data_IF_698947327926
#
_entry.id   IF_698947327926
#
_cell.length_a   1.000
_cell.length_b   1.000
_cell.length_c   1.000
_cell.angle_alpha   90.00
_cell.angle_beta   90.00
_cell.angle_gamma   90.00
#
_symmetry.space_group_name_H-M   'P 1'
#
loop_
_entity.id
_entity.type
_entity.pdbx_description
1 polymer ?
#
# COMPACT_ATOMS: atom_id res chain seq x y z
N UNK A 1 -59.15 -35.63 -11.84
CA UNK A 1 -59.90 -35.26 -10.68
C UNK A 1 -59.08 -34.69 -9.65
N UNK A 2 -60.11 -32.95 -9.89
CA UNK A 2 -60.74 -32.30 -9.35
C UNK A 2 -59.88 -31.93 -7.70
N UNK A 3 -59.80 -31.16 -7.04
CA UNK A 3 -60.75 -29.67 -7.47
C UNK A 3 -60.19 -28.41 -6.84
N UNK A 4 -59.82 -26.96 -7.04
CA UNK A 4 -60.38 -25.99 -6.72
C UNK A 4 -60.88 -25.89 -4.85
N UNK A 5 -60.48 -24.74 -4.10
CA UNK A 5 -60.78 -23.56 -4.02
C UNK A 5 -60.47 -23.02 -3.14
N UNK A 6 -59.78 -21.31 -3.20
CA UNK A 6 -60.38 -20.18 -3.75
C UNK A 6 -60.94 -19.09 -2.04
N UNK A 7 -60.51 -18.35 -1.32
CA UNK A 7 -61.24 -17.34 -1.26
C UNK A 7 -60.48 -16.43 0.15
N UNK A 8 -60.37 -15.21 -0.69
CA UNK A 8 -60.55 -13.60 -0.02
C UNK A 8 -59.77 -12.97 1.28
N UNK A 9 -59.55 -11.82 1.78
CA UNK A 9 -60.27 -10.41 1.00
C UNK A 9 -58.75 -9.49 2.15
N UNK A 10 -58.16 -8.49 1.93
CA UNK A 10 -58.54 -7.04 1.74
C UNK A 10 -57.79 -6.30 1.33
N UNK A 11 -58.18 -5.21 0.60
CA UNK A 11 -57.35 -4.26 -0.01
C UNK A 11 -57.70 -2.99 1.01
N UNK A 12 -56.49 -1.99 1.29
CA UNK A 12 -57.02 -0.79 1.66
C UNK A 12 -55.85 0.58 1.02
N UNK A 13 -56.14 0.77 -0.29
CA UNK A 13 -55.37 2.17 -1.12
C UNK A 13 -56.79 3.08 -0.14
N UNK A 14 -55.69 4.06 0.28
CA UNK A 14 -56.80 5.38 -0.02
C UNK A 14 -55.63 6.43 -0.65
N UNK A 15 -55.95 6.84 -1.82
CA UNK A 15 -55.81 7.90 -2.88
C UNK A 15 -56.90 8.98 -2.50
N UNK A 16 -56.02 10.07 -2.46
CA UNK A 16 -56.54 11.85 -3.52
C UNK A 16 -56.54 13.03 -2.80
N UNK A 17 -55.14 13.48 -3.69
CA UNK A 17 -55.24 14.74 -4.51
C UNK A 17 -56.52 16.06 -3.94
N UNK A 18 -56.43 17.98 -4.55
CA UNK A 18 -56.83 17.86 -5.63
C UNK A 18 -56.05 19.14 -6.00
N UNK A 19 -55.39 19.85 -6.52
CA UNK A 19 -55.17 21.34 -7.54
C UNK A 19 -54.74 21.80 -8.03
N UNK A 20 -54.03 21.23 -9.65
CA UNK A 20 -54.57 21.83 -11.13
C UNK A 20 -53.95 23.31 -11.02
N UNK A 21 -53.37 24.18 -11.90
CA UNK A 21 -53.52 24.59 -12.94
C UNK A 21 -51.97 24.63 -14.12
N UNK A 22 -52.70 24.92 -15.25
CA UNK A 22 -51.60 24.99 -16.31
C UNK A 22 -51.26 26.55 -17.06
N UNK A 23 -50.08 26.38 -17.87
CA UNK A 23 -49.31 27.59 -18.72
C UNK A 23 -48.18 27.27 -19.54
N UNK A 24 -48.39 26.82 -20.85
CA UNK A 24 -47.05 27.21 -21.42
C UNK A 24 -45.87 27.87 -21.30
N UNK A 25 -44.69 28.28 -21.65
CA UNK A 25 -43.78 28.55 -22.21
C UNK A 25 -42.16 28.50 -22.29
N UNK A 26 -41.52 28.32 -23.07
CA UNK A 26 -40.72 28.35 -23.59
C UNK A 26 -39.61 29.63 -23.61
N UNK A 27 -38.47 29.28 -22.98
CA UNK A 27 -37.51 30.45 -23.12
C UNK A 27 -36.34 30.11 -22.34
N UNK A 28 -34.69 30.62 -22.73
CA UNK A 28 -33.70 30.36 -22.85
C UNK A 28 -33.12 30.88 -21.65
N UNK A 29 -31.71 29.94 -21.07
CA UNK A 29 -31.48 30.68 -19.90
C UNK A 29 -29.54 31.27 -20.63
N UNK A 30 -29.53 31.95 -20.73
CA UNK A 30 -27.98 32.57 -21.12
C UNK A 30 -27.56 33.14 -19.81
N UNK A 31 -25.95 32.56 -19.69
CA UNK A 31 -25.47 32.99 -18.20
C UNK A 31 -24.91 34.70 -19.10
N UNK A 32 -25.17 35.03 -17.43
CA UNK A 32 -24.25 36.80 -18.00
C UNK A 32 -23.33 36.79 -16.97
N UNK A 33 -22.06 37.12 -17.28
CA UNK A 33 -20.55 37.67 -16.86
C UNK A 33 -20.79 39.28 -16.01
N UNK A 34 -20.38 39.86 -15.35
CA UNK A 34 -20.07 41.23 -15.10
C UNK A 34 -18.65 41.29 -15.38
N UNK A 35 -18.34 42.01 -16.38
CA UNK A 35 -16.90 42.91 -16.21
C UNK A 35 -16.40 43.93 -15.63
N UNK A 36 -15.96 44.24 -14.31
CA UNK A 36 -15.66 45.90 -14.05
C UNK A 36 -14.44 46.41 -14.26
N UNK A 37 -13.86 47.12 -14.78
CA UNK A 37 -12.34 47.58 -14.44
C UNK A 37 -12.53 48.41 -14.07
N UNK A 38 -11.19 48.75 -12.85
CA UNK A 38 -10.96 49.52 -12.44
C UNK A 38 -8.97 49.71 -12.50
N UNK A 39 -8.99 50.73 -12.57
CA UNK A 39 -7.13 51.61 -13.31
C UNK A 39 -6.66 51.99 -11.95
N UNK A 40 -5.90 52.37 -11.81
CA UNK A 40 -5.15 52.78 -11.22
C UNK A 40 -4.76 53.74 -9.27
N UNK A 41 -3.61 52.71 -8.54
CA UNK A 41 -3.40 53.50 -7.41
C UNK A 41 -2.07 53.06 -7.62
N UNK A 42 -0.75 53.97 -7.79
CA UNK A 42 0.85 53.65 -7.71
C UNK A 42 0.68 53.94 -6.08
N UNK A 43 0.96 52.47 -5.49
CA UNK A 43 1.61 52.64 -4.18
C UNK A 43 3.29 52.23 -3.80
N UNK A 44 4.22 52.94 -3.37
CA UNK A 44 5.48 52.89 -3.04
C UNK A 44 5.90 52.18 -2.21
N UNK A 45 6.37 50.63 -2.35
CA UNK A 45 6.98 49.91 -1.09
C UNK A 45 8.06 49.69 -0.60
N UNK A 46 9.30 49.39 -0.13
CA UNK A 46 11.04 49.23 -0.64
C UNK A 46 10.94 47.68 -1.27
N UNK A 47 11.93 47.79 -1.71
CA UNK A 47 12.61 46.69 -1.92
C UNK A 47 13.12 46.22 -0.84
N UNK A 48 12.71 45.13 -0.05
CA UNK A 48 13.43 44.37 0.88
C UNK A 48 13.87 42.85 0.14
N UNK A 49 15.28 43.37 -0.17
CA UNK A 49 15.84 41.97 -0.46
C UNK A 49 15.95 41.37 0.91
N UNK A 50 14.76 39.87 0.39
CA UNK A 50 15.31 39.06 1.38
C UNK A 50 16.58 38.07 0.88
N UNK A 51 17.22 38.11 1.42
CA UNK A 51 18.73 37.77 1.44
C UNK A 51 18.31 35.86 1.66
N UNK A 52 18.21 35.22 1.25
CA UNK A 52 18.21 33.74 1.28
C UNK A 52 19.25 33.23 2.70
N UNK A 53 18.89 32.67 3.61
CA UNK A 53 20.44 32.06 3.90
C UNK A 53 21.07 30.94 3.27
N UNK A 54 22.28 31.16 2.83
CA UNK A 54 23.14 30.81 2.63
C UNK A 54 23.14 28.90 3.06
N UNK A 55 22.38 28.63 2.57
CA UNK A 55 22.40 26.66 2.69
C UNK A 55 23.86 26.48 3.58
N UNK A 56 24.32 26.35 4.79
CA UNK A 56 25.28 25.96 5.18
C UNK A 56 24.94 24.59 4.83
N UNK A 57 26.42 23.93 3.70
CA UNK A 57 27.13 22.64 3.32
C UNK A 57 26.87 22.26 5.09
N UNK A 58 25.78 21.21 5.67
CA UNK A 58 26.29 20.50 6.72
C UNK A 58 26.84 19.51 5.36
N UNK A 59 28.12 19.18 5.06
CA UNK A 59 28.71 18.23 5.11
C UNK A 59 28.43 17.23 6.11
N UNK A 60 27.55 16.04 6.09
CA UNK A 60 27.56 15.70 6.92
C UNK A 60 28.60 14.21 6.21
N UNK A 61 29.64 14.67 7.56
CA UNK A 61 30.80 13.64 7.73
C UNK A 61 30.57 12.23 7.79
N UNK A 62 29.71 11.71 6.88
CA UNK A 62 29.69 9.93 7.21
C UNK A 62 31.10 9.27 7.69
N UNK A 63 31.12 9.40 9.22
CA UNK A 63 31.82 8.93 9.82
C UNK A 63 32.65 7.72 9.42
N UNK A 64 33.78 7.65 8.74
CA UNK A 64 34.42 6.11 8.44
C UNK A 64 34.07 5.39 9.58
N UNK A 65 33.79 5.16 10.76
CA UNK A 65 33.60 4.39 11.80
C UNK A 65 32.70 2.98 11.34
N UNK A 66 31.92 3.52 10.21
CA UNK A 66 30.83 3.14 9.75
C UNK A 66 31.44 1.68 8.92
N UNK A 67 32.48 2.12 8.49
CA UNK A 67 33.33 0.97 7.54
C UNK A 67 33.96 -0.14 8.60
N UNK A 68 34.58 -0.51 9.39
CA UNK A 68 35.13 -0.90 10.41
C UNK A 68 34.48 -2.17 11.34
N UNK A 69 33.04 -2.66 10.41
CA UNK A 69 32.40 -4.03 10.39
C UNK A 69 32.89 -5.42 9.57
N UNK A 70 33.71 -5.28 8.85
CA UNK A 70 34.35 -6.66 8.12
C UNK A 70 34.22 -7.83 9.19
N UNK A 71 32.96 -8.07 9.39
CA UNK A 71 32.46 -9.10 10.29
C UNK A 71 33.24 -10.02 10.07
N UNK A 72 33.57 -11.16 11.04
CA UNK A 72 34.28 -12.62 11.00
C UNK A 72 33.67 -13.35 9.93
N UNK A 73 34.51 -14.04 9.17
CA UNK A 73 33.77 -15.00 8.51
C UNK A 73 33.20 -15.77 8.38
N UNK A 74 33.03 -16.27 9.29
CA UNK A 74 31.62 -17.16 10.39
C UNK A 74 30.65 -16.41 9.82
N UNK A 75 29.97 -15.06 10.68
CA UNK A 75 29.15 -13.81 9.86
C UNK A 75 28.82 -13.49 8.84
N UNK A 76 29.49 -13.96 7.69
CA UNK A 76 29.43 -13.41 6.33
C UNK A 76 29.11 -14.41 5.87
N UNK A 77 29.92 -15.63 6.09
CA UNK A 77 28.93 -16.90 5.44
C UNK A 77 27.60 -17.46 6.15
N UNK A 78 27.14 -17.15 7.11
CA UNK A 78 25.75 -16.92 7.79
C UNK A 78 24.77 -16.20 6.84
N UNK A 79 25.07 -14.85 6.83
CA UNK A 79 24.58 -13.54 6.08
C UNK A 79 24.22 -14.00 4.25
N UNK A 80 25.35 -14.63 3.68
CA UNK A 80 25.37 -15.04 2.60
C UNK A 80 24.45 -16.62 2.43
N UNK A 81 24.36 -17.40 3.59
CA UNK A 81 23.38 -18.41 3.82
C UNK A 81 21.59 -17.70 3.77
N UNK A 82 21.59 -17.22 4.33
CA UNK A 82 20.16 -16.25 4.97
C UNK A 82 19.79 -15.84 3.81
N UNK A 83 20.57 -15.22 3.19
CA UNK A 83 20.19 -14.45 1.79
C UNK A 83 19.80 -15.27 0.46
N UNK A 84 20.83 -16.49 0.56
CA UNK A 84 20.49 -17.75 -0.33
C UNK A 84 18.90 -18.38 -0.24
N UNK A 85 18.88 -18.20 1.16
CA UNK A 85 17.60 -18.90 1.74
C UNK A 85 16.27 -17.78 1.41
N UNK A 86 16.32 -17.12 1.53
CA UNK A 86 15.13 -16.04 0.59
C UNK A 86 15.07 -16.39 -0.65
N UNK A 87 16.03 -16.47 -1.44
CA UNK A 87 16.54 -16.52 -2.95
C UNK A 87 16.07 -17.96 -3.51
N UNK A 88 15.96 -18.87 -2.96
CA UNK A 88 16.00 -20.51 -2.85
C UNK A 88 14.01 -20.61 -2.38
N UNK A 89 14.02 -20.20 -1.47
CA UNK A 89 12.90 -20.13 -0.77
C UNK A 89 11.40 -19.65 -2.25
N UNK A 90 12.17 -18.12 -2.59
CA UNK A 90 11.00 -17.53 -3.73
C UNK A 90 10.99 -19.00 -5.50
N UNK A 91 12.40 -19.24 -5.79
CA UNK A 91 12.63 -20.12 -6.32
C UNK A 91 11.35 -21.55 -6.19
N UNK A 92 11.58 -22.25 -5.42
CA UNK A 92 11.15 -23.25 -4.95
C UNK A 92 9.36 -23.02 -4.87
N UNK A 93 9.18 -21.99 -4.46
CA UNK A 93 7.52 -21.51 -4.60
C UNK A 93 7.07 -21.11 -5.49
N UNK A 94 7.60 -20.72 -6.45
CA UNK A 94 7.75 -20.30 -8.40
C UNK A 94 7.41 -21.56 -8.64
N UNK A 95 8.32 -22.07 -9.15
CA UNK A 95 8.79 -23.33 -9.47
C UNK A 95 7.46 -24.38 -9.13
N UNK A 96 6.98 -24.72 -8.32
CA UNK A 96 6.00 -25.07 -7.23
C UNK A 96 4.83 -24.66 -7.58
N UNK A 97 4.10 -23.23 -7.87
CA UNK A 97 3.10 -22.93 -9.12
C UNK A 97 3.55 -22.93 -10.18
N UNK A 98 4.30 -22.97 -10.54
CA UNK A 98 4.33 -23.01 -12.38
C UNK A 98 3.94 -21.28 -12.64
N UNK A 99 4.52 -20.73 -11.75
CA UNK A 99 3.89 -19.03 -11.76
C UNK A 99 4.38 -18.00 -10.56
N UNK A 100 4.68 -17.32 -11.42
CA UNK A 100 5.54 -16.28 -10.63
C UNK A 100 6.63 -15.25 -10.84
N UNK A 101 7.23 -14.45 -10.04
CA UNK A 101 8.12 -13.71 -10.42
C UNK A 101 9.48 -14.26 -9.64
N UNK A 102 10.70 -14.44 -9.73
CA UNK A 102 11.99 -15.00 -9.15
C UNK A 102 12.99 -14.18 -9.38
N UNK A 103 12.63 -12.99 -10.59
CA UNK A 103 13.81 -11.95 -10.74
C UNK A 103 14.01 -11.21 -9.59
N UNK A 104 12.88 -10.28 -8.95
CA UNK A 104 12.88 -9.61 -8.15
C UNK A 104 13.07 -10.14 -6.85
N UNK A 105 12.84 -11.25 -6.41
CA UNK A 105 13.38 -11.84 -5.13
C UNK A 105 14.75 -12.33 -4.92
N UNK A 106 15.49 -12.63 -6.00
CA UNK A 106 16.80 -12.84 -6.46
C UNK A 106 17.55 -11.88 -6.30
N UNK A 107 17.08 -10.60 -6.36
CA UNK A 107 17.86 -9.28 -7.01
C UNK A 107 17.88 -8.78 -5.37
N UNK A 108 16.83 -8.66 -4.68
CA UNK A 108 16.32 -7.66 -3.73
C UNK A 108 16.62 -8.58 -2.53
N UNK A 109 17.11 -9.80 -2.53
CA UNK A 109 17.56 -11.35 -1.26
C UNK A 109 18.13 -9.89 -0.01
N UNK A 110 19.30 -9.49 -0.64
CA UNK A 110 20.66 -8.59 0.50
C UNK A 110 19.48 -7.53 0.90
N UNK A 111 18.81 -6.60 0.22
CA UNK A 111 18.27 -5.61 0.60
C UNK A 111 17.07 -6.40 1.71
N UNK A 112 16.33 -7.60 1.28
CA UNK A 112 15.23 -7.58 2.41
C UNK A 112 15.77 -7.88 3.25
N UNK A 113 17.05 -8.63 3.72
CA UNK A 113 17.54 -9.48 4.59
C UNK A 113 18.01 -8.25 6.10
N UNK A 114 18.77 -7.51 5.00
CA UNK A 114 19.49 -6.21 6.13
C UNK A 114 17.85 -5.49 6.86
N UNK A 115 17.25 -5.31 5.74
CA UNK A 115 15.81 -4.41 6.25
C UNK A 115 15.60 -5.57 7.17
N UNK A 116 15.25 -6.34 7.49
CA UNK A 116 14.09 -6.96 8.42
C UNK A 116 14.82 -7.96 9.67
N UNK A 117 16.25 -8.27 9.49
CA UNK A 117 16.68 -8.41 10.43
C UNK A 117 17.30 -7.37 11.52
N UNK A 118 18.38 -6.51 10.73
CA UNK A 118 19.01 -5.62 11.19
C UNK A 118 18.19 -4.12 11.76
N UNK A 119 17.35 -3.58 10.49
CA UNK A 119 16.69 -2.22 10.59
C UNK A 119 15.56 -2.09 11.13
N UNK A 120 14.61 -3.14 10.34
CA UNK A 120 13.21 -2.49 10.87
C UNK A 120 12.38 -3.26 12.38
N UNK A 121 12.00 -2.46 13.01
CA UNK A 121 11.46 -2.41 14.34
C UNK A 121 9.94 -2.61 14.19
N UNK A 122 9.87 -4.62 14.66
CA UNK A 122 8.24 -5.29 14.05
C UNK A 122 8.50 -6.37 15.39
N UNK A 123 6.99 -5.88 15.70
CA UNK A 123 6.82 -7.33 16.40
C UNK A 123 6.00 -8.58 16.25
N UNK A 124 6.54 -9.91 16.00
CA UNK A 124 6.29 -11.06 14.76
C UNK A 124 4.96 -11.83 15.45
N UNK A 125 4.83 -11.55 16.80
CA UNK A 125 3.87 -11.96 17.28
C UNK A 125 2.34 -11.13 17.60
N UNK A 126 2.75 -9.96 17.17
CA UNK A 126 1.60 -8.85 17.03
C UNK A 126 1.67 -8.18 15.54
N UNK A 127 1.73 -8.47 14.83
CA UNK A 127 1.33 -7.76 13.21
C UNK A 127 0.34 -6.59 13.43
N UNK A 128 -0.41 -6.04 14.75
CA UNK A 128 -1.06 -4.85 14.96
C UNK A 128 -0.50 -4.23 15.77
N UNK A 129 1.08 -4.21 16.39
CA UNK A 129 1.56 -3.32 16.83
C UNK A 129 1.43 -1.74 15.75
N UNK A 130 1.08 -0.59 17.10
CA UNK A 130 0.69 0.41 16.68
C UNK A 130 1.68 1.46 16.25
N UNK A 131 3.49 1.45 16.92
CA UNK A 131 4.52 2.16 16.95
C UNK A 131 5.73 1.22 16.14
N UNK A 132 5.00 0.10 15.09
CA UNK A 132 5.96 -0.77 14.53
C UNK A 132 6.28 0.11 12.74
N UNK A 133 7.44 -0.19 12.64
CA UNK A 133 7.55 0.11 11.31
C UNK A 133 6.51 -0.57 10.40
N UNK A 134 6.43 0.21 8.87
CA UNK A 134 5.60 0.08 8.22
C UNK A 134 6.52 -0.57 6.76
N UNK A 135 6.29 -1.67 6.29
CA UNK A 135 6.92 -2.04 5.03
C UNK A 135 5.86 -2.03 3.80
N UNK A 136 6.05 -1.27 2.78
CA UNK A 136 5.35 -1.47 1.77
C UNK A 136 6.24 -1.89 0.46
N UNK A 137 5.87 -3.13 -0.13
CA UNK A 137 6.47 -3.75 -1.20
C UNK A 137 5.72 -3.23 -2.19
N UNK A 138 6.06 -1.68 -2.85
CA UNK A 138 5.57 -1.45 -4.07
C UNK A 138 5.57 -1.64 -5.43
N UNK A 139 6.40 -2.92 -5.84
CA UNK A 139 6.46 -3.65 -6.18
C UNK A 139 6.03 -5.35 -6.18
N UNK A 140 4.50 -5.20 -6.58
CA UNK A 140 4.09 -6.31 -5.75
C UNK A 140 4.52 -7.97 -6.47
N UNK A 141 4.45 -7.55 -7.66
CA UNK A 141 4.90 -8.83 -8.16
C UNK A 141 5.63 -9.70 -7.51
N UNK A 142 6.94 -9.17 -6.91
CA UNK A 142 8.03 -9.49 -6.15
C UNK A 142 7.51 -10.46 -4.74
N UNK A 143 5.89 -10.54 -4.72
CA UNK A 143 5.62 -10.79 -3.61
C UNK A 143 6.34 -12.14 -2.69
N UNK A 144 6.86 -12.90 -3.33
CA UNK A 144 7.60 -14.09 -2.72
C UNK A 144 8.25 -13.39 -1.67
N UNK A 145 9.70 -12.70 -2.22
CA UNK A 145 10.37 -11.68 -1.13
C UNK A 145 9.53 -11.30 -0.27
N UNK A 146 8.46 -10.61 0.34
CA UNK A 146 8.04 -10.56 1.56
C UNK A 146 7.49 -11.53 2.20
N UNK A 147 7.10 -12.48 1.51
CA UNK A 147 6.08 -13.58 2.16
C UNK A 147 7.58 -15.11 2.95
N UNK A 148 8.58 -14.85 2.06
CA UNK A 148 9.66 -15.59 2.64
C UNK A 148 10.40 -15.12 3.91
N UNK A 149 10.26 -13.57 3.83
CA UNK A 149 11.04 -12.16 4.46
C UNK A 149 9.90 -12.61 5.85
N UNK A 150 8.79 -12.52 5.81
CA UNK A 150 7.71 -12.62 7.01
C UNK A 150 7.67 -14.51 7.42
N UNK A 151 7.91 -15.44 6.35
CA UNK A 151 8.22 -16.71 7.07
C UNK A 151 9.26 -16.65 8.17
N UNK A 152 10.26 -15.88 7.55
CA UNK A 152 12.01 -16.11 8.34
C UNK A 152 11.66 -14.79 9.88
N UNK A 153 10.94 -14.10 9.50
CA UNK A 153 10.87 -13.37 10.96
C UNK A 153 9.51 -13.97 11.55
N UNK A 154 9.36 -15.19 11.54
CA UNK A 154 8.57 -15.94 12.33
C UNK A 154 7.23 -15.17 12.68
N UNK A 155 6.90 -14.61 11.55
CA UNK A 155 4.81 -14.68 11.42
C UNK A 155 4.06 -15.85 11.27
N UNK A 156 3.18 -16.13 12.40
CA UNK A 156 2.27 -17.16 12.00
C UNK A 156 0.97 -16.80 10.98
N UNK A 157 0.98 -15.66 10.23
CA UNK A 157 0.48 -15.56 8.42
C UNK A 157 1.27 -16.59 7.90
N UNK A 158 2.48 -16.46 7.64
CA UNK A 158 2.93 -17.11 6.53
C UNK A 158 3.99 -18.39 6.90
N UNK A 159 3.32 -19.34 7.31
CA UNK A 159 4.07 -21.18 7.59
C UNK A 159 4.12 -21.49 6.18
N UNK A 160 5.62 -22.76 6.40
CA UNK A 160 6.23 -22.96 5.24
C UNK A 160 4.73 -24.24 4.23
N UNK A 161 4.09 -24.70 4.70
CA UNK A 161 2.93 -25.12 3.47
C UNK A 161 2.31 -23.97 3.05
N UNK A 162 1.98 -22.57 3.60
CA UNK A 162 1.89 -21.05 2.55
C UNK A 162 2.70 -21.14 1.71
N UNK A 163 3.71 -21.27 1.97
CA UNK A 163 4.57 -20.97 1.10
C UNK A 163 4.67 -21.96 0.15
N UNK A 164 4.40 -22.93 0.69
CA UNK A 164 4.28 -24.25 -0.60
C UNK A 164 3.01 -24.24 -1.18
N UNK A 165 1.64 -23.29 -0.72
CA UNK A 165 1.12 -23.31 -1.31
C UNK A 165 0.59 -22.10 -2.38
N UNK A 166 1.67 -21.26 -2.52
CA UNK A 166 1.80 -20.05 -3.09
C UNK A 166 0.75 -20.21 -4.50
N UNK A 167 0.11 -19.20 -4.65
CA UNK A 167 -1.02 -18.42 -5.55
C UNK A 167 -2.03 -19.86 -5.71
N UNK A 168 -2.45 -20.76 -4.91
CA UNK A 168 -3.11 -21.86 -5.00
C UNK A 168 -4.03 -20.94 -4.38
N UNK A 169 -5.90 -21.64 -4.89
CA UNK A 169 -7.12 -21.51 -4.18
C UNK A 169 -6.77 -21.38 -2.73
N UNK A 170 -7.44 -20.43 -1.80
CA UNK A 170 -7.95 -19.93 -0.46
C UNK A 170 -6.50 -20.23 0.25
N UNK A 171 -5.50 -19.82 -0.12
CA UNK A 171 -3.88 -19.55 0.67
C UNK A 171 -3.50 -18.61 0.49
N UNK A 172 -2.57 -18.21 1.93
CA UNK A 172 -2.58 -16.63 2.33
C UNK A 172 -1.54 -16.82 1.81
N UNK A 173 -1.06 -16.93 0.75
CA UNK A 173 0.22 -16.29 -0.03
C UNK A 173 -0.72 -16.25 -1.39
N UNK A 174 -1.44 -15.36 -1.73
CA UNK A 174 -1.44 -14.48 -3.00
C UNK A 174 -0.95 -14.28 -4.29
N UNK A 175 -0.72 -13.98 -5.18
CA UNK A 175 0.25 -13.80 -6.14
C UNK A 175 0.75 -12.08 -6.92
N UNK A 176 -0.22 -11.57 -5.80
CA UNK A 176 0.16 -10.35 -5.23
C UNK A 176 -0.05 -10.03 -4.05
N UNK A 177 0.56 -8.88 -2.97
CA UNK A 177 0.51 -8.96 -1.57
C UNK A 177 -0.77 -8.35 -1.37
N UNK A 178 -1.89 -8.96 -0.48
CA UNK A 178 -3.18 -8.52 -0.03
C UNK A 178 -3.16 -8.33 1.55
N UNK A 179 -3.39 -7.01 2.20
CA UNK A 179 -3.39 -6.64 3.22
C UNK A 179 -4.87 -7.56 4.38
N UNK A 180 -5.84 -8.35 3.80
CA UNK A 180 -7.02 -8.90 3.93
C UNK A 180 -6.66 -10.18 4.44
N UNK A 181 -6.03 -10.97 3.62
CA UNK A 181 -5.49 -12.58 3.84
C UNK A 181 -4.16 -12.68 4.21
N UNK A 182 -3.31 -11.91 4.48
CA UNK A 182 -2.24 -12.51 4.93
C UNK A 182 -1.52 -10.67 6.09
N UNK A 183 -2.24 -11.33 7.90
CA UNK A 183 -1.50 -10.99 8.28
C UNK A 183 0.06 -10.39 8.48
N UNK A 184 0.70 -9.07 8.44
CA UNK A 184 2.12 -8.25 8.61
C UNK A 184 2.24 -8.25 7.11
N UNK A 185 1.39 -7.91 6.32
CA UNK A 185 0.97 -7.15 4.55
C UNK A 185 0.47 -6.53 4.85
N UNK A 186 0.93 -4.93 4.85
CA UNK A 186 0.65 -3.38 5.52
C UNK A 186 -1.32 -3.12 4.54
N UNK A 187 -0.44 -3.06 2.82
CA UNK A 187 -1.73 -2.63 1.62
C UNK A 187 -1.27 -3.38 0.78
N UNK A 188 -2.59 -3.73 -0.07
CA UNK A 188 -2.68 -4.60 -0.98
C UNK A 188 -2.07 -3.79 -2.25
N UNK A 189 -0.76 -4.49 -2.88
CA UNK A 189 -0.33 -3.80 -4.00
C UNK A 189 -0.29 -4.85 -5.24
N UNK A 190 -0.19 -4.32 -6.15
CA UNK A 190 -0.28 -5.01 -7.60
C UNK A 190 -0.22 -3.87 -8.56
N UNK A 191 -0.92 -3.23 -8.61
CA UNK A 191 -0.96 -1.95 -9.69
C UNK A 191 0.31 -1.17 -9.53
N UNK A 192 1.06 -1.09 -10.28
CA UNK A 192 2.32 -0.21 -10.25
C UNK A 192 2.37 1.37 -9.65
N UNK A 193 3.08 2.03 -9.14
CA UNK A 193 3.41 3.09 -8.48
C UNK A 193 1.97 3.13 -7.11
N UNK A 194 1.26 2.19 -6.89
CA UNK A 194 -0.23 2.56 -5.98
C UNK A 194 0.94 2.22 -4.38
N UNK A 195 1.89 1.71 -4.43
CA UNK A 195 2.87 0.83 -2.97
C UNK A 195 3.46 2.34 -2.60
N UNK A 196 3.93 3.30 -3.63
CA UNK A 196 4.92 4.02 -2.98
C UNK A 196 3.90 5.36 -2.54
N UNK A 197 2.46 5.56 -3.18
CA UNK A 197 1.48 6.85 -2.67
C UNK A 197 1.06 6.34 -1.41
N UNK A 198 0.71 4.75 -1.01
CA UNK A 198 -0.15 4.36 0.51
C UNK A 198 1.44 4.60 1.43
N UNK A 199 2.62 4.27 0.95
CA UNK A 199 3.79 4.62 2.05
C UNK A 199 3.85 6.16 2.30
N UNK A 200 3.90 7.15 1.19
CA UNK A 200 3.66 8.50 1.62
C UNK A 200 2.22 8.63 2.33
N UNK A 201 0.92 7.85 2.14
CA UNK A 201 -0.12 8.28 3.24
C UNK A 201 0.18 7.52 4.33
N UNK A 202 1.42 6.57 5.07
CA UNK A 202 1.52 5.98 6.03
C UNK A 202 2.73 6.78 6.74
N UNK A 203 3.21 7.22 6.19
CA UNK A 203 4.31 8.54 6.75
C UNK A 203 3.28 9.98 7.54
N UNK A 204 2.09 9.90 7.39
CA UNK A 204 0.92 10.99 8.09
C UNK A 204 1.00 10.42 9.78
N UNK A 205 1.46 9.54 10.32
CA UNK A 205 2.34 9.12 11.53
C UNK A 205 4.00 9.72 11.98
N UNK A 206 3.34 11.09 11.09
CA UNK A 206 4.34 12.38 11.57
C UNK A 206 3.32 13.46 12.83
N UNK A 207 3.91 12.64 13.49
CA UNK A 207 3.33 13.44 15.59
C UNK A 207 3.75 15.24 15.12
#
# INVERSE_FOLDING_TARGET
>A
MASTSSLTLSQALLARTIFSDGSTQSSDYRVWLPTTTFSGLKLTTPRSRRVLPTRLNRSLRVSSAAVETIGTPAETSLLEKSVNTIRFLAIDAVEKANSGHPGLPMGCAPMGHVLYDEIMRYNRKNPYWFNRDRFVLSAGHGCMLQYALLHLAGYDSVQEDDLKNFRQWRSRTPGHPENFETPGVEVTTGPLGQGIANAVGALTEKH
#
